data_IF_960235027865
#
_entry.id   IF_960235027865
#
_cell.length_a   1.000
_cell.length_b   1.000
_cell.length_c   1.000
_cell.angle_alpha   90.00
_cell.angle_beta   90.00
_cell.angle_gamma   90.00
#
_symmetry.space_group_name_H-M   'P 1'
#
loop_
_entity.id
_entity.type
_entity.pdbx_description
1 polymer ?
#
# COMPACT_ATOMS: atom_id res chain seq x y z
N UNK A 1 65.28 -35.19 -19.48
CA UNK A 1 64.35 -35.52 -18.58
C UNK A 1 63.63 -34.47 -17.99
N UNK A 2 62.46 -34.11 -18.49
CA UNK A 2 61.96 -32.66 -18.03
C UNK A 2 61.11 -32.78 -17.15
N UNK A 3 60.69 -32.34 -16.06
CA UNK A 3 59.46 -33.20 -14.76
C UNK A 3 58.75 -31.77 -15.32
N UNK A 4 57.15 -31.74 -15.76
CA UNK A 4 56.26 -30.90 -15.91
C UNK A 4 55.56 -30.78 -14.31
N UNK A 5 55.35 -29.15 -13.84
CA UNK A 5 54.96 -28.92 -12.72
C UNK A 5 53.74 -28.32 -13.16
N UNK A 6 52.69 -29.35 -12.71
CA UNK A 6 51.09 -29.17 -12.81
C UNK A 6 51.05 -28.02 -11.84
N UNK A 7 50.49 -26.88 -11.53
CA UNK A 7 49.91 -25.99 -10.92
C UNK A 7 48.49 -26.37 -10.70
N UNK A 8 47.94 -26.88 -10.11
CA UNK A 8 46.14 -26.97 -9.68
C UNK A 8 45.56 -25.43 -9.16
N UNK A 9 45.01 -24.80 -9.97
CA UNK A 9 44.25 -23.40 -9.62
C UNK A 9 43.19 -23.91 -9.07
N UNK A 10 43.05 -23.46 -7.53
CA UNK A 10 41.85 -24.38 -7.15
C UNK A 10 40.93 -22.82 -7.20
N UNK A 11 39.71 -22.58 -7.90
CA UNK A 11 39.19 -21.44 -8.59
C UNK A 11 38.02 -21.45 -6.91
N UNK A 12 38.23 -20.71 -6.45
CA UNK A 12 36.97 -20.25 -5.09
C UNK A 12 35.80 -20.11 -5.85
N UNK A 13 35.04 -20.75 -5.83
CA UNK A 13 33.25 -20.40 -6.05
C UNK A 13 32.75 -19.44 -5.43
N UNK A 14 32.87 -18.64 -5.03
CA UNK A 14 31.72 -17.65 -4.47
C UNK A 14 30.65 -17.49 -4.73
N UNK A 15 29.51 -18.56 -4.25
CA UNK A 15 28.44 -18.93 -3.99
C UNK A 15 27.23 -17.62 -3.40
N UNK A 16 27.32 -16.23 -4.47
CA UNK A 16 26.15 -15.56 -3.54
C UNK A 16 25.48 -15.60 -3.40
N UNK A 17 24.95 -16.38 -2.15
CA UNK A 17 24.10 -17.19 -1.45
C UNK A 17 22.98 -15.70 -1.65
N UNK A 18 21.83 -16.15 -2.01
CA UNK A 18 20.98 -15.29 -2.19
C UNK A 18 20.71 -14.20 -0.66
N UNK A 19 20.55 -13.67 -0.25
CA UNK A 19 20.33 -12.91 1.33
C UNK A 19 18.75 -13.55 1.07
N UNK A 20 18.72 -14.01 2.36
CA UNK A 20 17.02 -14.94 2.82
C UNK A 20 16.38 -13.12 2.90
N UNK A 21 15.00 -13.40 2.71
CA UNK A 21 14.26 -12.14 2.27
C UNK A 21 12.90 -12.82 3.27
N UNK A 22 12.35 -11.80 4.06
CA UNK A 22 11.27 -11.65 5.24
C UNK A 22 10.34 -10.63 4.49
N UNK A 23 8.58 -11.01 4.93
CA UNK A 23 7.37 -10.58 4.35
C UNK A 23 7.19 -9.62 5.48
N UNK A 24 7.28 -8.38 5.41
CA UNK A 24 6.17 -7.53 6.67
C UNK A 24 4.97 -6.87 5.97
N UNK A 25 4.53 -6.46 7.03
CA UNK A 25 2.79 -5.96 6.92
C UNK A 25 2.95 -4.69 7.64
N UNK A 26 3.04 -3.74 7.44
CA UNK A 26 2.83 -2.29 7.98
C UNK A 26 1.29 -1.91 8.26
N UNK A 27 0.89 -2.08 9.52
CA UNK A 27 -0.10 -1.78 9.71
C UNK A 27 -1.01 -1.00 10.87
N UNK A 28 -2.24 -0.61 11.26
CA UNK A 28 -2.42 -0.18 12.19
C UNK A 28 -3.42 -0.72 12.70
N UNK A 29 -3.70 -0.12 14.71
CA UNK A 29 -4.54 -0.39 15.56
C UNK A 29 -5.60 0.38 15.60
N UNK A 30 -7.13 -0.17 16.53
CA UNK A 30 -8.22 1.07 16.49
C UNK A 30 -8.53 1.95 15.63
N UNK A 31 -8.53 3.35 15.71
CA UNK A 31 -8.87 4.24 14.83
C UNK A 31 -7.39 4.67 14.35
N UNK A 32 -6.15 4.41 14.86
CA UNK A 32 -4.41 4.94 14.12
C UNK A 32 -4.07 5.96 15.17
N UNK A 33 -4.70 5.99 16.33
CA UNK A 33 -3.69 7.26 17.53
C UNK A 33 -2.48 6.17 18.31
N UNK A 34 -2.61 4.76 18.36
CA UNK A 34 -0.99 4.45 19.16
C UNK A 34 -0.01 4.16 17.73
N UNK A 35 -0.52 4.46 16.38
CA UNK A 35 0.35 4.76 14.99
C UNK A 35 0.71 2.79 14.50
N UNK A 36 2.42 3.28 14.42
CA UNK A 36 3.13 1.72 13.10
C UNK A 36 2.92 0.62 14.11
N UNK A 37 2.90 -0.77 13.36
CA UNK A 37 2.91 -1.60 13.58
C UNK A 37 2.88 -2.79 12.79
N UNK A 38 4.08 -3.37 12.97
CA UNK A 38 4.43 -4.63 11.81
C UNK A 38 3.85 -6.17 11.84
N UNK A 39 3.37 -7.06 11.26
CA UNK A 39 3.30 -8.26 11.55
C UNK A 39 4.18 -8.88 10.72
N UNK A 40 5.29 -10.22 10.71
CA UNK A 40 6.08 -10.69 9.98
C UNK A 40 5.57 -11.79 9.54
N UNK A 41 6.02 -12.84 8.66
CA UNK A 41 5.24 -13.57 7.43
C UNK A 41 7.03 -14.48 6.86
N UNK A 42 7.14 -15.65 6.80
CA UNK A 42 8.18 -15.91 5.61
C UNK A 42 7.46 -16.77 4.41
N UNK A 43 6.22 -17.03 4.56
CA UNK A 43 5.43 -17.80 3.59
C UNK A 43 4.48 -16.83 2.63
N UNK A 44 4.19 -15.37 3.27
CA UNK A 44 2.71 -14.59 2.84
C UNK A 44 1.67 -14.92 3.44
N UNK A 45 1.60 -15.93 4.04
CA UNK A 45 -0.13 -16.57 4.58
C UNK A 45 0.22 -16.88 6.21
N UNK A 46 0.63 -16.88 6.84
CA UNK A 46 0.59 -16.59 8.18
C UNK A 46 1.68 -15.50 8.68
N UNK A 47 0.95 -14.61 9.05
CA UNK A 47 1.28 -13.41 9.71
C UNK A 47 1.43 -13.27 11.31
N UNK A 48 2.41 -13.28 11.33
CA UNK A 48 2.68 -13.32 13.42
C UNK A 48 3.12 -11.56 13.80
N UNK A 49 2.73 -11.60 14.97
CA UNK A 49 2.76 -9.67 15.50
C UNK A 49 4.19 -9.05 15.61
N UNK A 50 4.70 -8.56 15.40
CA UNK A 50 6.52 -8.21 15.27
C UNK A 50 6.56 -7.76 17.10
N UNK A 51 7.72 -7.89 17.62
CA UNK A 51 7.69 -7.11 19.27
C UNK A 51 7.06 -6.80 20.10
N UNK A 52 6.02 -7.95 19.82
CA UNK A 52 5.04 -8.14 21.05
C UNK A 52 3.52 -6.87 20.63
N UNK A 53 3.59 -6.06 19.44
CA UNK A 53 2.86 -5.13 18.93
C UNK A 53 3.36 -4.06 19.41
N UNK A 54 4.23 -3.52 19.54
CA UNK A 54 4.38 -2.66 20.20
C UNK A 54 4.19 -1.51 18.87
N UNK A 55 4.05 -0.33 18.96
CA UNK A 55 3.92 1.08 18.05
C UNK A 55 5.51 1.09 17.38
N UNK A 56 5.99 1.50 16.53
CA UNK A 56 7.31 1.74 16.37
C UNK A 56 7.28 3.74 15.53
N UNK A 57 6.39 3.87 15.32
CA UNK A 57 5.97 5.16 14.97
C UNK A 57 4.64 5.66 15.63
N UNK A 58 4.85 6.91 16.47
CA UNK A 58 3.67 7.17 16.59
C UNK A 58 2.79 8.66 16.28
N UNK A 59 2.16 8.84 15.60
CA UNK A 59 1.49 10.13 14.32
C UNK A 59 1.51 11.31 15.28
N UNK A 60 2.68 12.25 14.63
CA UNK A 60 2.79 13.64 15.25
C UNK A 60 1.98 14.50 14.39
N UNK A 61 1.52 14.28 13.06
CA UNK A 61 1.46 15.28 12.45
C UNK A 61 -0.19 15.33 12.10
N UNK A 62 -1.06 16.41 11.11
CA UNK A 62 -2.12 16.76 11.04
C UNK A 62 -3.29 16.38 12.41
N UNK A 63 -4.43 15.64 11.95
CA UNK A 63 -5.22 15.27 13.61
C UNK A 63 -4.51 14.25 14.20
N UNK A 64 -3.10 13.99 14.22
CA UNK A 64 -2.43 12.70 15.24
C UNK A 64 -3.36 11.40 14.92
N UNK A 65 -3.54 10.83 13.98
CA UNK A 65 -4.09 9.58 13.31
C UNK A 65 -2.70 8.92 12.26
N UNK A 66 -2.57 7.22 12.48
CA UNK A 66 -1.96 6.92 11.59
C UNK A 66 -2.55 5.74 10.99
N UNK A 67 -3.69 6.07 9.71
CA UNK A 67 -4.08 5.17 9.23
C UNK A 67 -3.80 4.80 7.81
N UNK A 68 -3.87 3.62 7.69
CA UNK A 68 -3.71 3.15 5.95
C UNK A 68 -2.14 3.11 5.96
N UNK A 69 -1.37 2.65 6.67
CA UNK A 69 0.20 3.24 6.23
C UNK A 69 0.98 2.08 5.35
N UNK A 70 1.16 3.30 4.31
CA UNK A 70 2.08 2.62 2.83
C UNK A 70 3.46 2.66 3.43
N UNK A 71 4.69 1.39 2.37
CA UNK A 71 5.21 1.73 2.58
C UNK A 71 6.33 1.02 1.65
N UNK A 72 7.01 1.64 1.10
CA UNK A 72 7.77 1.33 -0.24
C UNK A 72 9.38 1.28 -0.03
N UNK A 73 10.24 0.54 -0.13
CA UNK A 73 11.74 0.75 -0.05
C UNK A 73 12.08 1.18 -1.40
N UNK A 74 13.28 2.33 -1.54
CA UNK A 74 13.91 2.91 -2.54
C UNK A 74 14.96 1.98 -3.13
N UNK A 75 15.78 2.57 -4.36
CA UNK A 75 16.95 1.69 -4.43
C UNK A 75 18.14 2.21 -3.61
N UNK A 76 17.86 2.82 -2.71
CA UNK A 76 19.02 3.32 -1.86
C UNK A 76 18.69 2.37 -0.76
N UNK A 77 17.47 1.74 -0.79
CA UNK A 77 17.80 1.18 0.62
C UNK A 77 17.12 2.14 1.53
N UNK A 78 16.45 2.92 1.50
CA UNK A 78 15.36 3.89 2.41
C UNK A 78 14.03 3.21 2.44
N UNK A 79 13.49 2.69 3.61
CA UNK A 79 12.15 3.13 3.58
C UNK A 79 11.38 4.38 3.24
N UNK A 80 10.39 4.43 2.66
CA UNK A 80 9.49 5.61 2.72
C UNK A 80 7.89 5.38 3.39
N UNK A 81 7.35 6.12 4.02
CA UNK A 81 6.38 5.42 4.91
C UNK A 81 5.36 7.30 4.46
N UNK A 82 4.22 6.58 4.04
CA UNK A 82 2.95 7.54 4.14
C UNK A 82 1.61 7.08 4.61
N UNK A 83 0.68 8.16 4.74
CA UNK A 83 -0.18 7.63 5.82
C UNK A 83 -1.51 8.33 5.87
N UNK A 84 -2.43 8.03 6.19
CA UNK A 84 -3.93 9.15 6.42
C UNK A 84 -3.36 9.73 7.66
N UNK A 85 -3.49 10.69 8.19
CA UNK A 85 -3.23 11.53 9.24
C UNK A 85 -4.64 12.10 9.65
N UNK A 86 -5.71 12.11 9.20
CA UNK A 86 -6.71 12.24 9.94
C UNK A 86 -8.22 12.12 9.18
N UNK A 87 -9.49 11.76 9.39
CA UNK A 87 -10.78 11.63 8.62
C UNK A 87 -10.94 12.68 7.84
N UNK A 88 -10.12 14.25 8.17
CA UNK A 88 -11.01 15.59 7.38
C UNK A 88 -9.64 16.08 6.75
N UNK A 89 -8.11 15.28 6.83
CA UNK A 89 -7.59 16.39 6.89
C UNK A 89 -7.39 16.31 5.41
N UNK A 90 -6.52 17.84 4.84
CA UNK A 90 -6.21 17.62 3.44
C UNK A 90 -4.73 17.36 3.24
N UNK A 91 -3.76 17.07 3.83
CA UNK A 91 -2.40 16.31 3.65
C UNK A 91 -2.51 14.88 4.43
N UNK A 92 -1.22 14.21 3.97
CA UNK A 92 -1.06 12.73 4.36
C UNK A 92 0.04 12.80 5.11
N UNK A 93 0.93 11.94 5.86
CA UNK A 93 1.67 11.97 6.54
C UNK A 93 3.13 11.36 5.48
N UNK A 94 3.99 11.98 6.19
CA UNK A 94 5.68 11.00 5.15
C UNK A 94 6.47 11.06 6.55
N UNK A 95 7.11 9.96 6.22
CA UNK A 95 8.37 9.46 7.17
C UNK A 95 9.43 8.58 6.37
N UNK A 96 10.46 8.88 7.10
CA UNK A 96 11.73 8.06 6.24
C UNK A 96 12.52 7.23 6.98
N UNK A 97 12.83 5.87 7.24
CA UNK A 97 13.60 5.16 8.04
C UNK A 97 14.54 4.14 7.28
N UNK A 98 15.96 3.77 7.90
CA UNK A 98 16.31 2.55 7.08
C UNK A 98 16.44 1.47 7.68
N UNK A 99 15.92 1.55 8.67
CA UNK A 99 15.87 0.54 9.69
C UNK A 99 14.09 -0.27 10.18
N UNK A 100 13.57 0.57 9.46
CA UNK A 100 11.68 0.65 10.34
C UNK A 100 11.93 0.99 11.81
N UNK A 101 12.99 1.15 12.72
CA UNK A 101 12.98 1.80 13.90
C UNK A 101 13.24 2.42 14.09
N UNK A 102 14.25 3.61 13.33
CA UNK A 102 14.23 4.97 13.71
C UNK A 102 13.93 5.81 13.04
N UNK A 103 13.20 6.87 12.74
CA UNK A 103 12.32 7.49 12.04
C UNK A 103 13.06 8.96 11.68
N UNK A 104 12.71 9.43 10.51
CA UNK A 104 12.90 11.00 10.65
C UNK A 104 11.87 11.40 11.15
N UNK A 105 12.07 12.92 11.04
CA UNK A 105 11.12 13.80 11.50
C UNK A 105 9.58 13.55 10.68
N UNK A 106 8.42 13.68 10.92
CA UNK A 106 7.31 13.43 10.45
C UNK A 106 6.83 14.81 9.57
N UNK A 107 6.27 14.42 8.51
CA UNK A 107 5.96 15.60 7.62
C UNK A 107 4.23 15.43 7.24
N UNK A 108 3.91 16.85 7.26
CA UNK A 108 2.45 16.85 6.31
C UNK A 108 2.65 17.59 5.55
N UNK A 109 2.43 16.49 4.43
CA UNK A 109 2.15 17.07 2.47
C UNK A 109 1.30 16.93 2.65
N UNK A 110 0.84 18.71 1.92
CA UNK A 110 -0.40 19.57 1.96
C UNK A 110 -0.74 19.46 0.35
N UNK A 111 -1.21 17.61 0.05
CA UNK A 111 -1.67 17.34 -1.44
C UNK A 111 -2.77 17.79 -1.73
N UNK A 112 -3.55 17.97 -1.13
CA UNK A 112 -5.01 19.09 -1.37
C UNK A 112 -5.47 20.09 -1.01
N UNK A 113 -4.71 21.12 -0.45
CA UNK A 113 -4.29 22.18 0.58
C UNK A 113 -4.77 23.48 -0.66
N UNK A 114 -4.57 23.35 -2.03
CA UNK A 114 -4.62 24.22 -3.30
C UNK A 114 -5.96 23.56 -3.78
N UNK A 115 -7.01 22.44 -3.26
CA UNK A 115 -8.22 22.60 -3.63
C UNK A 115 -9.15 22.64 -2.51
N UNK A 116 -9.90 24.23 -2.69
CA UNK A 116 -10.59 24.66 -1.52
C UNK A 116 -11.79 23.47 -0.54
N UNK A 117 -12.04 22.97 -1.98
CA UNK A 117 -13.43 22.36 -1.36
C UNK A 117 -13.10 20.73 -1.27
N UNK A 118 -12.14 20.49 -1.73
CA UNK A 118 -11.74 18.65 -1.11
C UNK A 118 -11.82 18.59 0.54
N UNK A 119 -12.47 17.28 0.68
CA UNK A 119 -12.84 16.95 2.36
C UNK A 119 -11.85 16.34 2.94
N UNK A 120 -11.04 15.45 2.20
CA UNK A 120 -10.41 14.51 3.02
C UNK A 120 -8.68 14.38 2.07
N UNK A 121 -7.79 13.24 2.41
CA UNK A 121 -6.89 12.69 1.85
C UNK A 121 -6.73 11.13 2.63
N UNK A 122 -7.48 10.07 2.14
CA UNK A 122 -7.69 8.97 2.38
C UNK A 122 -6.69 7.77 1.85
N UNK A 123 -6.15 7.03 2.60
CA UNK A 123 -5.00 5.97 1.94
C UNK A 123 -4.48 5.83 0.78
N UNK A 124 -3.06 6.87 1.78
CA UNK A 124 -2.26 6.84 0.50
C UNK A 124 -1.70 5.52 0.23
N UNK A 125 -1.05 5.28 -0.96
CA UNK A 125 -0.14 4.77 -1.36
C UNK A 125 0.77 4.83 -2.34
N UNK A 126 2.27 4.56 -1.33
CA UNK A 126 3.70 4.61 -2.23
C UNK A 126 3.98 3.93 -3.07
N UNK A 127 4.02 4.29 -4.79
CA UNK A 127 4.48 3.39 -5.48
C UNK A 127 6.27 3.59 -6.28
N UNK A 128 7.13 2.89 -6.33
CA UNK A 128 8.84 3.47 -7.04
C UNK A 128 8.03 2.89 -8.23
N UNK A 129 8.45 4.03 -9.23
CA UNK A 129 8.22 3.75 -10.54
C UNK A 129 9.98 3.64 -11.35
N UNK A 130 10.30 2.66 -11.28
CA UNK A 130 11.82 1.82 -11.49
C UNK A 130 12.22 2.64 -12.55
N UNK A 131 11.58 2.65 -13.63
CA UNK A 131 11.45 2.71 -15.16
C UNK A 131 12.28 4.40 -15.21
N UNK A 132 11.57 5.48 -14.30
CA UNK A 132 11.93 6.67 -14.43
C UNK A 132 12.26 7.18 -13.52
N UNK A 133 12.63 6.27 -12.38
CA UNK A 133 13.40 6.61 -11.07
C UNK A 133 12.66 7.80 -10.37
N UNK A 134 11.37 7.61 -9.73
CA UNK A 134 10.17 8.56 -9.23
C UNK A 134 9.61 7.75 -8.41
N UNK A 135 8.82 8.50 -7.53
CA UNK A 135 7.92 7.83 -6.51
C UNK A 135 6.38 8.24 -6.67
N UNK A 136 5.73 7.56 -7.25
CA UNK A 136 3.90 8.05 -7.04
C UNK A 136 3.48 8.36 -5.97
N UNK A 137 3.00 9.03 -5.31
CA UNK A 137 2.08 8.99 -4.41
C UNK A 137 0.63 9.08 -4.57
N UNK A 138 -0.27 8.31 -3.89
CA UNK A 138 -1.59 8.43 -4.77
C UNK A 138 -2.62 8.40 -3.71
N UNK A 139 -3.64 8.89 -3.53
CA UNK A 139 -4.85 8.95 -2.63
C UNK A 139 -6.15 9.44 -3.01
N UNK A 140 -7.26 9.00 -1.97
CA UNK A 140 -8.78 8.81 -2.01
C UNK A 140 -9.22 10.44 -1.31
N UNK A 141 -9.75 11.61 -2.37
CA UNK A 141 -10.37 12.60 -2.30
C UNK A 141 -11.59 12.32 -2.71
N UNK A 142 -12.67 13.16 -1.92
CA UNK A 142 -13.97 13.76 -2.39
C UNK A 142 -13.87 15.23 -2.01
N UNK A 143 -14.11 15.67 -3.77
CA UNK A 143 -14.42 17.15 -3.64
C UNK A 143 -15.85 17.40 -4.32
N UNK A 144 -17.47 17.86 -3.32
CA UNK A 144 -18.69 17.81 -3.58
C UNK A 144 -18.90 18.79 -4.60
N UNK A 145 -19.57 18.14 -5.42
CA UNK A 145 -20.63 18.25 -6.89
C UNK A 145 -19.18 17.86 -7.98
N UNK A 146 -17.81 17.73 -7.88
CA UNK A 146 -17.28 17.51 -8.66
C UNK A 146 -17.65 16.25 -9.98
N UNK A 147 -18.03 15.22 -9.29
CA UNK A 147 -18.34 14.11 -10.09
C UNK A 147 -20.03 13.89 -9.83
N UNK A 148 -21.16 14.65 -10.58
CA UNK A 148 -22.30 15.16 -9.90
C UNK A 148 -23.15 13.47 -10.26
N UNK A 149 -22.58 13.00 -11.52
CA UNK A 149 -23.14 11.30 -11.83
C UNK A 149 -23.18 10.05 -11.19
N UNK A 150 -22.37 10.12 -9.59
CA UNK A 150 -21.86 9.34 -8.98
C UNK A 150 -22.03 9.43 -7.76
N UNK A 151 -22.56 10.45 -7.22
CA UNK A 151 -22.77 11.35 -5.86
C UNK A 151 -24.12 10.50 -5.24
N UNK A 152 -24.18 10.15 -4.30
CA UNK A 152 -24.84 9.56 -3.67
C UNK A 152 -25.53 10.15 -2.88
N UNK A 153 -26.77 10.96 -4.36
CA UNK A 153 -28.25 12.26 -3.14
C UNK A 153 -29.17 12.09 -2.50
N UNK A 154 -28.42 10.81 -1.40
CA UNK A 154 -29.31 10.49 0.09
C UNK A 154 -28.90 11.19 1.33
N UNK A 155 -29.81 11.96 1.53
CA UNK A 155 -29.81 12.85 3.05
C UNK A 155 -29.29 12.47 4.34
N UNK A 156 -29.94 10.89 4.19
CA UNK A 156 -30.29 10.02 5.13
C UNK A 156 -28.87 9.46 5.31
N UNK A 157 -27.31 9.72 4.84
CA UNK A 157 -26.35 8.90 4.78
C UNK A 157 -25.49 9.90 5.70
N UNK A 158 -24.83 8.77 6.62
CA UNK A 158 -23.53 9.63 7.01
C UNK A 158 -22.71 10.58 6.31
N UNK A 159 -21.86 11.34 6.85
CA UNK A 159 -21.04 12.22 6.59
C UNK A 159 -20.01 11.43 5.49
N UNK A 160 -19.37 10.36 6.30
CA UNK A 160 -18.51 9.52 4.79
C UNK A 160 -19.16 8.78 4.33
N UNK A 161 -20.98 8.61 4.29
CA UNK A 161 -20.99 7.63 3.26
C UNK A 161 -21.41 8.18 2.19
N UNK A 162 -21.21 9.84 2.63
CA UNK A 162 -22.00 10.90 1.36
C UNK A 162 -20.90 11.59 0.38
N UNK A 163 -19.39 10.48 0.72
CA UNK A 163 -18.72 10.97 0.14
C UNK A 163 -18.51 10.33 -0.97
N UNK A 164 -18.12 11.02 -2.22
CA UNK A 164 -17.85 10.72 -3.86
C UNK A 164 -16.22 10.70 -4.18
N UNK A 165 -15.37 10.31 -3.59
CA UNK A 165 -14.32 10.23 -4.00
C UNK A 165 -13.35 9.44 -5.40
N UNK A 166 -12.50 10.25 -5.82
CA UNK A 166 -11.42 9.74 -6.70
C UNK A 166 -9.87 9.76 -6.34
N UNK A 167 -9.25 8.78 -6.78
CA UNK A 167 -7.82 8.89 -6.55
C UNK A 167 -6.95 10.03 -7.51
N UNK A 168 -6.29 10.78 -6.32
CA UNK A 168 -5.45 11.42 -7.15
C UNK A 168 -4.10 11.09 -7.04
N UNK A 169 -2.42 11.71 -7.38
CA UNK A 169 -1.91 11.98 -7.12
C UNK A 169 -0.73 12.56 -7.27
N UNK A 170 0.39 12.78 -6.80
CA UNK A 170 1.64 13.41 -6.98
C UNK A 170 3.07 12.51 -7.30
N UNK A 171 4.15 12.89 -7.85
CA UNK A 171 4.94 12.10 -8.67
C UNK A 171 6.19 13.50 -7.59
N UNK A 172 6.91 12.76 -6.94
CA UNK A 172 8.75 13.31 -6.53
C UNK A 172 9.82 12.07 -7.04
N UNK A 173 10.83 13.06 -6.99
CA UNK A 173 12.42 11.82 -6.97
C UNK A 173 13.24 11.68 -5.90
N UNK A 174 12.76 12.69 -4.91
CA UNK A 174 13.61 13.32 -3.94
C UNK A 174 12.76 13.66 -2.35
N UNK A 175 11.58 13.54 -2.35
CA UNK A 175 10.82 14.09 -1.48
C UNK A 175 10.96 15.17 -1.20
N UNK A 176 11.70 16.17 -1.26
CA UNK A 176 11.47 17.44 -1.16
C UNK A 176 10.50 18.51 -2.44
N UNK A 177 10.85 17.93 -3.79
CA UNK A 177 10.06 18.91 -4.50
C UNK A 177 8.84 17.44 -4.91
N UNK A 178 7.44 18.34 -5.14
CA UNK A 178 6.48 17.45 -5.72
C UNK A 178 5.81 18.07 -6.86
N UNK A 179 5.72 17.18 -8.05
CA UNK A 179 4.49 17.89 -8.96
C UNK A 179 3.33 18.40 -8.44
N UNK A 180 2.17 19.05 -9.38
CA UNK A 180 1.61 19.38 -8.75
C UNK A 180 -0.10 18.56 -8.94
N UNK A 181 -0.93 18.71 -8.31
CA UNK A 181 -1.65 17.33 -8.02
C UNK A 181 -2.78 17.09 -9.23
N UNK A 182 -2.47 15.48 -9.63
CA UNK A 182 -3.59 15.40 -10.95
C UNK A 182 -4.41 14.62 -10.57
N UNK A 183 -5.48 14.19 -11.17
CA UNK A 183 -6.12 13.07 -11.47
C UNK A 183 -5.32 11.94 -11.96
N UNK A 184 -5.63 10.69 -10.85
CA UNK A 184 -4.86 9.57 -11.64
C UNK A 184 -6.36 8.72 -12.01
N UNK A 185 -6.98 8.63 -11.40
CA UNK A 185 -8.61 7.39 -11.71
C UNK A 185 -10.20 7.92 -11.39
N UNK A 186 -11.14 7.99 -11.98
CA UNK A 186 -12.09 8.22 -12.54
C UNK A 186 -12.60 6.74 -13.20
N UNK A 187 -13.07 6.14 -11.97
CA UNK A 187 -14.18 5.06 -12.85
C UNK A 187 -15.13 5.15 -13.31
N UNK A 188 -15.99 6.11 -12.84
CA UNK A 188 -17.29 6.38 -13.14
C UNK A 188 -17.82 5.67 -12.28
N UNK A 189 -17.24 5.58 -10.93
CA UNK A 189 -17.92 5.03 -9.44
C UNK A 189 -17.14 6.02 -8.23
N UNK A 190 -17.90 5.70 -7.01
CA UNK A 190 -17.30 6.50 -6.02
C UNK A 190 -16.34 4.95 -5.54
N UNK A 191 -14.71 5.31 -5.51
CA UNK A 191 -13.44 4.56 -5.73
C UNK A 191 -12.84 5.46 -4.86
N UNK A 192 -12.18 4.44 -3.69
CA UNK A 192 -10.87 4.44 -2.76
C UNK A 192 -9.84 3.75 -3.07
N UNK A 193 -8.98 3.66 -1.87
CA UNK A 193 -8.09 2.01 -1.79
C UNK A 193 -7.37 2.12 -2.99
N UNK A 194 -6.43 2.59 -3.21
CA UNK A 194 -5.92 2.70 -4.89
C UNK A 194 -4.50 1.59 -4.20
N UNK A 195 -4.37 0.72 -4.93
CA UNK A 195 -2.85 -0.03 -5.12
C UNK A 195 -2.49 -0.38 -6.62
N UNK A 196 -1.37 0.86 -6.92
CA UNK A 196 -0.70 0.12 -7.71
C UNK A 196 0.53 -0.77 -8.08
N UNK A 197 0.33 -1.78 -9.12
CA UNK A 197 1.98 -2.57 -9.30
C UNK A 197 2.14 -2.71 -10.71
N UNK A 198 3.47 -3.15 -10.80
CA UNK A 198 3.98 -3.37 -11.89
C UNK A 198 3.13 -5.00 -12.57
N UNK A 199 2.59 -5.24 -13.29
CA UNK A 199 1.74 -6.60 -13.66
C UNK A 199 2.88 -7.58 -14.48
N UNK A 200 3.50 -6.55 -15.65
CA UNK A 200 4.62 -6.99 -16.66
C UNK A 200 5.67 -5.65 -16.83
N UNK A 201 6.20 -6.36 -18.01
CA UNK A 201 7.25 -4.81 -18.79
C UNK A 201 6.77 -3.58 -18.99
N UNK A 202 5.63 -3.60 -19.80
CA UNK A 202 4.92 -2.99 -19.78
C UNK A 202 3.58 -2.95 -19.61
N UNK A 203 3.06 -3.43 -18.53
CA UNK A 203 1.58 -3.25 -17.98
C UNK A 203 1.38 -3.18 -16.30
N UNK A 204 0.89 -1.90 -15.86
CA UNK A 204 0.44 -2.04 -14.71
C UNK A 204 -0.84 -2.32 -14.49
N UNK A 205 -1.20 -2.88 -13.03
CA UNK A 205 -2.62 -2.79 -12.94
C UNK A 205 -2.61 -1.86 -11.47
N UNK A 206 -4.02 -1.08 -11.67
CA UNK A 206 -4.69 -0.50 -10.12
C UNK A 206 -5.23 -1.25 -9.79
N UNK A 207 -5.22 -1.97 -8.45
CA UNK A 207 -6.46 -2.41 -7.56
C UNK A 207 -7.40 -1.20 -6.73
N UNK A 208 -8.22 -1.35 -6.67
CA UNK A 208 -9.28 -0.04 -6.20
C UNK A 208 -10.57 -0.92 -5.02
N UNK A 209 -11.01 -0.28 -4.58
CA UNK A 209 -11.94 -0.37 -3.97
C UNK A 209 -13.17 0.36 -4.42
N UNK A 210 -14.52 -0.14 -5.02
CA UNK A 210 -15.86 0.42 -5.53
C UNK A 210 -16.37 0.64 -3.82
N UNK A 211 -16.52 2.20 -3.69
CA UNK A 211 -16.88 2.92 -2.39
C UNK A 211 -18.35 3.04 -2.62
N UNK A 212 -19.04 2.55 -3.60
CA UNK A 212 -20.32 2.69 -4.23
C UNK A 212 -21.09 2.47 -2.96
N UNK A 213 -22.42 3.16 -2.50
CA UNK A 213 -23.40 2.90 -1.11
C UNK A 213 -24.49 2.60 -1.95
N UNK A 214 -24.97 2.99 -3.33
CA UNK A 214 -26.18 3.63 -3.65
C UNK A 214 -25.96 3.27 -5.42
N UNK A 215 -27.06 2.49 -5.73
CA UNK A 215 -28.26 2.26 -5.27
C UNK A 215 -27.97 1.10 -4.33
N UNK A 216 -27.27 0.30 -4.46
CA UNK A 216 -26.57 -0.90 -3.45
C UNK A 216 -25.68 -0.65 -3.22
N UNK A 217 -24.88 -0.91 -2.40
CA UNK A 217 -23.70 -1.13 -1.77
C UNK A 217 -23.14 -2.43 -2.57
N UNK A 218 -21.83 -1.77 -2.85
CA UNK A 218 -20.33 -2.48 -3.90
C UNK A 218 -19.67 -3.21 -2.66
N UNK A 219 -18.75 -2.27 -2.10
CA UNK A 219 -17.72 -2.34 -1.20
C UNK A 219 -16.61 -3.77 -1.31
N UNK A 220 -16.06 -3.77 -2.88
CA UNK A 220 -15.40 -4.93 -3.39
C UNK A 220 -13.84 -4.45 -4.28
N UNK A 221 -13.04 -4.90 -4.28
CA UNK A 221 -12.14 -4.86 -5.17
C UNK A 221 -12.40 -4.70 -6.53
N UNK A 222 -12.20 -4.03 -7.61
CA UNK A 222 -11.91 -3.83 -8.48
C UNK A 222 -10.13 -3.89 -9.29
N UNK A 223 -9.97 -4.39 -10.58
CA UNK A 223 -9.07 -4.07 -10.81
C UNK A 223 -9.00 -2.97 -12.64
N UNK A 224 -7.87 -1.90 -12.71
CA UNK A 224 -7.97 -1.65 -13.72
C UNK A 224 -6.56 -1.71 -13.98
N UNK A 225 -6.05 -1.60 -15.68
CA UNK A 225 -4.64 -1.56 -16.03
C UNK A 225 -4.63 -0.18 -17.24
N UNK A 226 -3.08 0.13 -17.30
CA UNK A 226 -2.54 0.57 -17.99
C UNK A 226 -1.01 0.36 -18.56
N UNK A 227 -0.79 1.23 -19.09
CA UNK A 227 0.53 0.69 -20.00
C UNK A 227 1.57 1.79 -19.08
N UNK A 228 1.48 2.99 -18.26
CA UNK A 228 1.97 3.52 -16.99
C UNK A 228 1.41 3.31 -16.27
N UNK A 229 2.38 3.47 -14.80
CA UNK A 229 2.25 3.99 -13.65
C UNK A 229 0.92 4.90 -13.26
N UNK A 230 1.08 6.03 -14.10
CA UNK A 230 -0.02 7.04 -13.94
C UNK A 230 -0.75 7.03 -14.90
N UNK A 231 -0.98 6.34 -15.76
CA UNK A 231 -2.62 6.15 -16.36
C UNK A 231 -2.05 6.19 -17.59
N UNK A 232 -2.97 6.79 -18.66
CA UNK A 232 -4.42 6.59 -18.47
C UNK A 232 -4.61 4.93 -18.26
N UNK A 233 -5.74 4.50 -17.31
CA UNK A 233 -5.86 3.38 -17.23
C UNK A 233 -7.37 3.24 -17.17
N UNK A 234 -7.62 1.95 -17.80
CA UNK A 234 -8.80 1.45 -18.46
C UNK A 234 -10.12 1.47 -17.23
N UNK A 235 -11.72 0.98 -18.15
CA UNK A 235 -12.10 1.01 -17.49
C UNK A 235 -12.23 -0.05 -16.17
N UNK A 236 -12.61 -0.43 -14.72
CA UNK A 236 -12.26 -1.46 -13.75
C UNK A 236 -13.13 -2.62 -14.45
N UNK A 237 -12.74 -3.67 -13.96
CA UNK A 237 -13.21 -5.29 -14.00
C UNK A 237 -14.16 -5.36 -13.24
N UNK A 238 -14.75 -6.55 -13.23
CA UNK A 238 -15.95 -7.51 -12.22
C UNK A 238 -15.53 -7.13 -10.93
N UNK A 239 -15.95 -7.34 -10.51
CA UNK A 239 -15.74 -7.45 -9.11
C UNK A 239 -14.48 -9.16 -8.81
N UNK A 240 -13.72 -8.22 -7.99
CA UNK A 240 -12.58 -9.83 -7.85
C UNK A 240 -12.59 -10.59 -6.51
N UNK A 241 -13.06 -9.40 -5.58
CA UNK A 241 -13.14 -10.20 -4.03
C UNK A 241 -14.67 -10.27 -3.87
N UNK A 242 -14.86 -10.58 -2.53
CA UNK A 242 -15.93 -10.53 -1.78
C UNK A 242 -16.36 -9.29 -1.64
N UNK A 243 -17.95 -9.11 -1.57
CA UNK A 243 -18.42 -7.95 -0.69
C UNK A 243 -18.16 -7.76 1.00
N UNK A 244 -17.57 -6.08 1.30
CA UNK A 244 -17.46 -5.37 2.36
C UNK A 244 -15.78 -5.56 2.85
N UNK A 245 -15.29 -5.29 1.74
CA UNK A 245 -13.69 -5.48 2.24
C UNK A 245 -12.91 -3.93 1.48
N UNK A 246 -11.50 -3.74 2.31
CA UNK A 246 -10.93 -2.98 2.15
C UNK A 246 -9.29 -2.71 1.82
N UNK A 247 -8.65 -1.95 1.71
CA UNK A 247 -7.64 -1.63 1.70
C UNK A 247 -6.66 -3.15 0.99
N UNK A 248 -6.82 -2.90 -0.59
CA UNK A 248 -5.62 -4.11 -1.02
C UNK A 248 -4.49 -3.83 -0.83
N UNK A 249 -3.72 -4.49 -0.75
CA UNK A 249 -2.30 -5.15 -0.40
C UNK A 249 -1.78 -6.19 -1.28
N UNK A 250 -0.68 -5.83 -1.68
CA UNK A 250 0.08 -7.06 -2.88
C UNK A 250 1.30 -7.73 -2.43
N UNK A 251 1.33 -8.76 -2.31
CA UNK A 251 2.87 -9.94 -2.61
C UNK A 251 2.62 -10.27 -4.07
N UNK A 252 4.25 -10.34 -4.10
CA UNK A 252 4.06 -11.62 -5.56
C UNK A 252 5.18 -12.30 -4.85
N UNK A 253 4.67 -13.50 -4.36
CA UNK A 253 4.87 -14.66 -4.16
C UNK A 253 5.17 -16.28 -4.73
N UNK A 254 6.54 -16.10 -5.46
CA UNK A 254 6.63 -17.07 -6.90
C UNK A 254 6.00 -16.10 -7.63
N UNK A 255 5.20 -17.68 -8.87
CA UNK A 255 4.15 -16.95 -9.97
C UNK A 255 3.19 -16.79 -9.44
N UNK A 256 2.82 -16.06 -8.41
CA UNK A 256 1.24 -15.64 -8.12
C UNK A 256 1.21 -14.21 -7.12
N UNK A 257 0.49 -13.43 -7.83
CA UNK A 257 -0.09 -12.67 -7.13
C UNK A 257 -1.05 -12.64 -5.73
N UNK A 258 -0.72 -12.21 -4.97
CA UNK A 258 -1.54 -12.17 -3.39
C UNK A 258 -1.76 -11.02 -3.39
N UNK A 259 -3.16 -10.60 -3.35
CA UNK A 259 -3.95 -9.30 -2.71
C UNK A 259 -4.84 -10.40 -1.63
N UNK A 260 -4.08 -9.00 -0.49
CA UNK A 260 -4.62 -9.09 1.00
C UNK A 260 -5.75 -8.16 1.17
N UNK A 261 -6.85 -8.17 1.56
CA UNK A 261 -8.03 -6.82 2.25
C UNK A 261 -8.32 -7.43 3.87
N UNK A 262 -8.62 -6.14 3.95
CA UNK A 262 -9.42 -6.16 5.42
C UNK A 262 -11.12 -6.50 5.02
N UNK A 263 -10.88 -7.64 5.69
CA UNK A 263 -12.95 -7.53 5.79
C UNK A 263 -12.98 -6.76 7.44
N UNK A 264 -13.29 -5.48 7.21
CA UNK A 264 -13.46 -4.49 8.20
C UNK A 264 -14.79 -5.06 9.12
N UNK A 265 -15.71 -5.68 8.34
CA UNK A 265 -17.24 -5.54 9.10
C UNK A 265 -17.21 -7.44 9.65
N UNK A 266 -16.22 -8.03 9.06
CA UNK A 266 -15.87 -9.25 9.62
C UNK A 266 -14.76 -9.11 10.61
N UNK A 267 -13.99 -8.10 11.10
CA UNK A 267 -12.91 -8.12 12.07
C UNK A 267 -11.75 -9.27 11.69
N UNK A 268 -11.60 -9.18 10.18
CA UNK A 268 -10.46 -10.45 9.95
C UNK A 268 -10.08 -9.64 8.09
N UNK A 269 -8.84 -10.21 8.27
CA UNK A 269 -7.86 -10.12 7.08
C UNK A 269 -8.34 -11.46 6.10
N UNK A 270 -8.19 -11.26 4.65
CA UNK A 270 -8.76 -12.30 3.58
C UNK A 270 -7.84 -12.18 2.75
N UNK A 271 -7.73 -12.98 1.91
CA UNK A 271 -6.80 -12.55 0.46
C UNK A 271 -7.28 -13.75 -0.86
N UNK A 272 -7.51 -12.99 -1.57
CA UNK A 272 -7.31 -13.69 -2.94
C UNK A 272 -6.01 -13.57 -4.12
N UNK A 273 -5.96 -14.34 -4.91
CA UNK A 273 -4.68 -14.65 -5.70
C UNK A 273 -5.19 -14.73 -6.76
N UNK A 274 -4.19 -14.59 -8.07
CA UNK A 274 -3.98 -14.63 -9.26
C UNK A 274 -3.18 -14.84 -10.17
N UNK A 275 -2.73 -15.75 -11.19
CA UNK A 275 -1.51 -15.85 -12.06
C UNK A 275 -0.98 -14.80 -13.00
N UNK A 276 -2.24 -13.89 -13.44
CA UNK A 276 -2.74 -13.20 -14.50
C UNK A 276 -3.17 -12.05 -14.40
N UNK A 277 -3.71 -11.66 -13.19
CA UNK A 277 -4.21 -10.53 -12.46
C UNK A 277 -5.70 -10.02 -13.45
N UNK A 278 -6.49 -11.26 -13.95
CA UNK A 278 -7.56 -11.90 -14.41
C UNK A 278 -8.61 -12.72 -13.92
N UNK A 279 -7.70 -13.83 -13.70
CA UNK A 279 -8.48 -15.04 -12.88
C UNK A 279 -7.93 -14.75 -11.31
N UNK A 280 -9.12 -15.13 -10.87
CA UNK A 280 -9.06 -14.47 -9.03
C UNK A 280 -9.77 -15.75 -8.14
N UNK A 281 -8.89 -16.43 -7.24
CA UNK A 281 -9.08 -17.33 -6.60
C UNK A 281 -9.01 -16.50 -5.05
N UNK A 282 -9.69 -17.22 -4.31
CA UNK A 282 -9.87 -17.09 -2.69
C UNK A 282 -8.42 -17.89 -2.69
N UNK A 283 -7.52 -17.11 -1.50
CA UNK A 283 -6.41 -17.65 -0.77
C UNK A 283 -6.68 -17.84 0.35
N UNK A 284 -6.76 -19.72 0.31
CA UNK A 284 -7.10 -20.06 1.57
C UNK A 284 -5.81 -20.00 2.42
N UNK A 285 -6.42 -19.70 4.06
CA UNK A 285 -5.39 -19.98 5.30
C UNK A 285 -4.82 -18.79 5.66
N UNK A 286 -5.10 -17.43 5.08
CA UNK A 286 -4.81 -16.32 5.32
C UNK A 286 -4.93 -16.18 6.85
N UNK A 287 -4.07 -15.73 7.62
CA UNK A 287 -4.01 -15.17 9.01
C UNK A 287 -3.27 -13.91 9.56
N UNK A 288 -3.93 -13.08 9.76
CA UNK A 288 -2.95 -12.16 10.77
C UNK A 288 -3.52 -12.10 12.01
N UNK A 289 -2.10 -11.26 12.84
CA UNK A 289 -2.86 -10.84 13.63
C UNK A 289 -4.27 -10.27 14.12
N UNK A 290 -5.19 -10.19 15.78
CA UNK A 290 -6.00 -9.87 15.97
C UNK A 290 -6.37 -8.41 15.73
N UNK A 291 -6.99 -7.17 15.10
CA UNK A 291 -6.60 -5.84 15.43
C UNK A 291 -5.88 -4.90 14.35
N UNK A 292 -5.43 -6.11 13.35
CA UNK A 292 -4.49 -5.27 12.16
C UNK A 292 -5.77 -4.73 11.56
N UNK A 293 -5.63 -3.59 11.03
CA UNK A 293 -6.53 -3.08 9.89
C UNK A 293 -5.60 -2.37 8.23
N UNK A 294 -6.31 -1.73 7.56
CA UNK A 294 -6.00 -1.48 6.24
C UNK A 294 -4.32 -1.33 6.38
N UNK A 295 -3.61 -1.91 5.67
CA UNK A 295 -2.15 -1.42 5.54
C UNK A 295 -1.01 -2.72 4.47
N UNK A 296 -0.06 -2.37 4.46
CA UNK A 296 0.87 -2.96 3.44
C UNK A 296 1.69 -3.88 3.76
N UNK A 297 1.64 -5.08 2.79
CA UNK A 297 2.74 -5.75 2.40
C UNK A 297 4.02 -5.83 1.85
N UNK A 298 4.88 -5.74 1.82
CA UNK A 298 6.32 -5.04 1.23
C UNK A 298 7.55 -6.90 1.83
N UNK A 299 9.00 -6.52 0.88
CA UNK A 299 9.48 -7.38 1.15
C UNK A 299 10.94 -7.07 1.46
N UNK A 300 11.38 -7.56 2.69
CA UNK A 300 12.52 -6.96 3.37
C UNK A 300 13.86 -7.98 3.20
N UNK A 301 15.20 -7.52 3.57
CA UNK A 301 15.71 -8.45 3.72
C UNK A 301 15.91 -8.79 5.16
N UNK A 302 16.21 -10.04 5.25
CA UNK A 302 16.01 -10.66 7.10
C UNK A 302 15.78 -10.21 8.00
N UNK A 303 17.85 -9.51 7.80
CA UNK A 303 18.41 -8.73 9.27
C UNK A 303 17.45 -7.39 9.24
N UNK A 304 16.44 -7.04 8.24
CA UNK A 304 15.26 -5.87 9.20
C UNK A 304 14.62 -6.22 9.91
N UNK A 305 13.93 -7.73 9.54
CA UNK A 305 12.67 -8.29 9.99
C UNK A 305 13.28 -9.16 11.67
N UNK A 306 14.53 -9.35 11.66
CA UNK A 306 15.26 -9.79 12.80
C UNK A 306 15.74 -8.60 13.65
N UNK A 307 15.88 -7.01 12.89
CA UNK A 307 16.08 -6.09 14.00
C UNK A 307 15.08 -5.61 14.34
N UNK A 308 13.53 -5.53 13.73
CA UNK A 308 12.51 -5.10 14.38
C UNK A 308 11.96 -6.20 15.75
N UNK A 309 12.67 -7.59 15.73
CA UNK A 309 12.15 -8.48 16.57
C UNK A 309 12.95 -8.17 17.78
N UNK A 310 13.93 -7.24 18.09
CA UNK A 310 15.08 -7.48 18.60
C UNK A 310 14.89 -6.14 19.51
N UNK A 311 14.48 -4.86 18.29
CA UNK A 311 13.74 -3.42 19.13
C UNK A 311 12.62 -3.65 20.45
N UNK A 312 12.03 -4.74 20.02
CA UNK A 312 11.05 -5.48 21.00
C UNK A 312 11.75 -6.41 22.32
N UNK A 313 12.74 -6.00 22.83
CA UNK A 313 13.05 -6.41 23.65
C UNK A 313 14.13 -5.66 24.61
#
# INVERSE_FOLDING_TARGET
MFRFIATTVLALQCTAGSAATSYLFAYFTGNGEDGLHFAASTDGLTWSVVAGGRSFLRPSVGSRLMRDPSIVRGPEGMFHLVWTTGWWDKGIGLAHSKDLIDWSEQQSLPVMEHERDAQNCWAPEIFFDEDRGRYLIVWSTTIPGRFPDTDPKDPGLRPGDRANHRIYYVETKDFRTFSETKLLYDGGFNVIDAFILRADRDRYALIVKDETIRPTPKKHLRVAEALRPEGPYGPASAPVSIDWVEGPSVLRIGNEWIVYYDEYTRKRYGAIRSRDLRTWELAPNVSFPAGTRHGTAFIVPSAIAAGLERAGR
#
